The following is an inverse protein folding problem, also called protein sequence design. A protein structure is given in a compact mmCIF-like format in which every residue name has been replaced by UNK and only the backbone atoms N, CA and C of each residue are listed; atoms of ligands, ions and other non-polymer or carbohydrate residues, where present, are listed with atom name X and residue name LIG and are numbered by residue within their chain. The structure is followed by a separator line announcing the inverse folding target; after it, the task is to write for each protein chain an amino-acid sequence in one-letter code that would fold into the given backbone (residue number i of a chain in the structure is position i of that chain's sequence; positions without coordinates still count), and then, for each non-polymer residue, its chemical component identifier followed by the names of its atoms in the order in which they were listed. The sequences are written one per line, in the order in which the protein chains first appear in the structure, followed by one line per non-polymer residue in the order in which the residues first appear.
data_IF_902143184792
#
_entry.id   IF_902143184792
#
_cell.length_a   1.000
_cell.length_b   1.000
_cell.length_c   1.000
_cell.angle_alpha   90.00
_cell.angle_beta   90.00
_cell.angle_gamma   90.00
#
_symmetry.space_group_name_H-M   'P 1'
#
loop_
_entity.id
_entity.type
_entity.pdbx_description
1 polymer ?
#
# COMPACT_ATOMS: atom_id res chain seq x y z
N UNK A 1 33.62 -12.56 -12.75
CA UNK A 1 33.91 -11.64 -12.51
C UNK A 1 34.11 -11.32 -10.71
N UNK A 2 35.19 -10.82 -10.38
CA UNK A 2 35.35 -10.57 -8.83
C UNK A 2 35.68 -9.35 -8.35
N UNK A 3 34.45 -8.91 -7.77
CA UNK A 3 34.71 -7.26 -7.34
C UNK A 3 35.73 -7.18 -6.23
N UNK A 4 36.39 -8.24 -5.43
CA UNK A 4 36.97 -7.78 -4.20
C UNK A 4 38.50 -8.50 -4.44
N UNK A 5 39.34 -9.18 -5.37
CA UNK A 5 40.49 -10.16 -5.36
C UNK A 5 41.55 -9.52 -5.87
N UNK A 6 42.72 -9.95 -5.03
CA UNK A 6 44.28 -9.75 -5.61
C UNK A 6 44.04 -10.17 -7.00
N UNK A 7 44.29 -8.77 -7.87
CA UNK A 7 43.69 -9.83 -9.09
C UNK A 7 45.24 -10.48 -10.05
N UNK A 8 46.07 -10.04 -9.11
CA UNK A 8 47.68 -11.06 -9.47
C UNK A 8 47.54 -12.22 -9.00
N UNK A 9 46.94 -12.63 -7.89
CA UNK A 9 47.11 -13.63 -7.50
C UNK A 9 46.30 -15.02 -8.02
N UNK A 10 45.15 -14.45 -8.44
CA UNK A 10 44.40 -15.17 -9.84
C UNK A 10 44.94 -15.34 -11.28
N UNK A 11 45.75 -14.31 -11.65
CA UNK A 11 46.16 -14.59 -12.38
C UNK A 11 47.43 -15.66 -12.85
N UNK A 12 48.07 -15.28 -11.55
CA UNK A 12 49.45 -16.59 -11.38
C UNK A 12 48.71 -18.07 -10.91
N UNK A 13 48.09 -18.07 -9.98
CA UNK A 13 47.08 -19.34 -10.06
C UNK A 13 46.33 -20.53 -11.28
N UNK A 14 45.95 -19.11 -12.15
CA UNK A 14 45.28 -19.31 -14.07
C UNK A 14 46.27 -19.70 -14.70
N UNK A 15 47.51 -19.77 -14.71
CA UNK A 15 48.53 -19.50 -15.64
C UNK A 15 48.51 -18.47 -16.52
N UNK A 16 49.19 -17.45 -15.50
CA UNK A 16 49.05 -16.19 -16.46
C UNK A 16 48.07 -15.50 -17.38
N UNK A 17 46.73 -15.97 -16.87
CA UNK A 17 45.70 -15.74 -17.74
C UNK A 17 45.82 -14.42 -17.95
N UNK A 18 45.27 -13.84 -19.35
CA UNK A 18 45.10 -12.33 -18.84
C UNK A 18 44.31 -11.41 -18.49
N UNK A 19 44.62 -10.57 -18.28
CA UNK A 19 43.74 -9.86 -17.00
C UNK A 19 43.09 -8.64 -17.93
N UNK A 20 41.54 -8.36 -18.04
CA UNK A 20 40.74 -7.09 -18.26
C UNK A 20 40.00 -6.10 -17.06
N UNK A 21 40.63 -4.83 -17.32
CA UNK A 21 40.30 -4.39 -15.85
C UNK A 21 39.33 -3.13 -16.21
N UNK A 22 38.15 -3.23 -15.79
CA UNK A 22 37.26 -2.12 -16.06
C UNK A 22 36.93 -0.96 -15.07
N UNK A 23 37.43 0.03 -15.79
CA UNK A 23 37.43 0.97 -14.37
C UNK A 23 36.39 1.45 -14.05
N UNK A 24 36.23 1.46 -12.86
CA UNK A 24 34.59 1.39 -11.94
C UNK A 24 34.62 2.86 -11.70
N UNK A 25 33.02 2.99 -11.96
CA UNK A 25 32.26 4.19 -12.16
C UNK A 25 31.53 3.94 -10.57
N UNK A 26 32.37 3.84 -9.84
CA UNK A 26 32.21 3.89 -8.29
C UNK A 26 32.02 5.64 -7.53
N UNK A 27 30.19 5.37 -7.29
CA UNK A 27 29.94 6.79 -6.34
C UNK A 27 30.98 6.93 -5.55
N UNK A 28 30.81 8.49 -4.82
CA UNK A 28 31.33 8.69 -4.01
C UNK A 28 31.43 7.62 -2.52
N UNK A 29 31.76 7.16 -1.70
CA UNK A 29 31.29 6.39 -0.77
C UNK A 29 31.44 7.05 0.81
N UNK A 30 31.31 7.96 1.71
CA UNK A 30 31.66 7.78 2.91
C UNK A 30 31.99 7.03 3.82
N UNK A 31 33.14 7.14 4.37
CA UNK A 31 33.92 6.41 5.52
C UNK A 31 34.11 6.71 6.60
N UNK A 32 33.34 6.11 7.86
CA UNK A 32 33.72 6.34 9.33
C UNK A 32 34.09 5.41 9.65
N UNK A 33 35.49 5.50 11.33
CA UNK A 33 35.86 5.38 11.71
C UNK A 33 35.66 5.35 13.25
N UNK A 34 35.23 4.42 14.01
CA UNK A 34 35.36 4.01 15.19
C UNK A 34 36.33 5.01 15.81
N UNK A 35 36.33 5.54 16.89
CA UNK A 35 37.77 6.77 17.52
C UNK A 35 38.58 5.90 18.33
N UNK A 36 37.77 4.57 18.86
CA UNK A 36 38.95 3.60 19.32
C UNK A 36 38.86 2.62 18.91
N UNK A 37 39.55 1.27 19.35
CA UNK A 37 39.32 0.29 18.37
C UNK A 37 38.60 -0.94 19.59
N UNK A 38 37.56 -1.54 18.88
CA UNK A 38 36.40 -2.23 19.71
C UNK A 38 37.09 -3.71 19.79
N UNK A 39 37.14 -3.96 21.33
CA UNK A 39 37.36 -5.71 21.67
C UNK A 39 36.02 -6.36 21.40
N UNK A 40 35.02 -6.22 21.09
CA UNK A 40 33.94 -7.11 20.11
C UNK A 40 33.55 -6.36 18.95
N UNK A 41 34.16 -7.13 17.96
CA UNK A 41 33.60 -6.26 16.40
C UNK A 41 32.38 -6.86 16.22
N UNK A 42 31.61 -8.26 17.05
CA UNK A 42 30.19 -8.47 16.29
C UNK A 42 29.52 -8.31 17.12
N UNK A 43 29.72 -7.13 18.28
CA UNK A 43 28.57 -6.58 19.06
C UNK A 43 28.88 -5.00 18.38
N UNK A 44 29.62 -4.70 18.44
CA UNK A 44 30.07 -3.14 17.89
C UNK A 44 29.36 -3.14 16.38
N UNK A 45 29.77 -4.07 15.30
CA UNK A 45 29.13 -4.49 14.08
C UNK A 45 27.71 -5.09 13.98
N UNK A 46 26.85 -5.59 14.88
CA UNK A 46 25.34 -5.37 15.20
C UNK A 46 25.00 -4.02 15.50
N UNK A 47 25.59 -3.60 16.79
CA UNK A 47 25.27 -1.94 16.96
C UNK A 47 24.84 -1.17 15.99
N UNK A 48 26.16 -0.92 14.75
CA UNK A 48 26.62 -0.11 14.02
C UNK A 48 25.71 -0.16 12.99
N UNK A 49 25.07 -1.48 12.45
CA UNK A 49 24.29 -1.78 11.48
C UNK A 49 22.67 -1.63 12.29
N UNK A 50 22.49 -1.71 13.22
CA UNK A 50 21.29 -1.29 13.53
C UNK A 50 21.40 0.63 14.23
N UNK A 51 22.82 0.64 14.32
CA UNK A 51 22.18 2.42 14.32
C UNK A 51 22.52 3.19 13.39
N UNK A 52 22.76 2.49 12.02
CA UNK A 52 22.77 3.03 10.82
C UNK A 52 21.13 3.12 10.37
N UNK A 53 20.63 1.55 10.74
CA UNK A 53 19.02 1.30 10.59
C UNK A 53 18.04 1.96 11.68
N UNK A 54 18.54 2.56 12.58
CA UNK A 54 17.64 3.38 13.47
C UNK A 54 18.08 4.61 13.55
N UNK A 55 19.12 5.23 12.78
CA UNK A 55 19.57 6.43 12.54
C UNK A 55 18.68 7.03 11.39
N UNK A 56 18.48 6.03 10.44
CA UNK A 56 16.81 6.55 9.38
C UNK A 56 15.97 5.91 10.06
N UNK A 57 15.41 7.30 11.05
CA UNK A 57 14.17 7.37 11.71
C UNK A 57 12.81 6.86 11.25
N UNK A 58 12.81 5.93 9.88
CA UNK A 58 11.90 6.19 9.31
C UNK A 58 10.91 4.68 9.46
N UNK A 59 12.23 4.12 9.44
CA UNK A 59 11.45 2.08 9.29
C UNK A 59 10.96 1.54 10.99
N UNK A 60 11.02 2.34 11.94
CA UNK A 60 10.47 1.73 13.55
C UNK A 60 9.19 2.43 13.49
N UNK A 61 8.79 3.30 13.15
CA UNK A 61 7.25 4.51 12.71
C UNK A 61 6.95 3.70 11.78
N UNK A 62 7.36 2.92 10.98
CA UNK A 62 6.69 2.32 9.97
C UNK A 62 5.73 0.96 10.13
N UNK A 63 6.96 0.55 11.41
CA UNK A 63 6.01 -1.37 11.49
C UNK A 63 5.28 -0.80 12.72
N UNK A 64 5.73 0.02 13.47
CA UNK A 64 4.24 0.23 14.53
C UNK A 64 2.94 0.70 13.98
N UNK A 65 3.22 1.73 12.69
CA UNK A 65 1.99 2.45 12.22
C UNK A 65 1.45 1.18 11.08
N UNK A 66 1.88 0.17 10.71
CA UNK A 66 1.34 -1.06 10.12
C UNK A 66 1.44 -2.00 11.64
N UNK A 67 0.87 -1.69 13.09
CA UNK A 67 0.42 -2.51 13.80
C UNK A 67 1.34 -4.14 13.82
N UNK A 68 3.08 -3.89 12.87
CA UNK A 68 3.45 -5.14 13.43
C UNK A 68 4.13 -5.58 14.60
N UNK A 69 4.96 -3.99 15.09
CA UNK A 69 5.41 -3.60 16.68
C UNK A 69 4.28 -3.20 17.46
N UNK A 70 4.19 -3.37 18.56
CA UNK A 70 3.34 -2.50 19.81
C UNK A 70 4.53 -1.10 19.72
N UNK A 71 3.79 -0.06 20.78
CA UNK A 71 4.56 0.80 21.44
C UNK A 71 5.48 0.60 22.34
N UNK A 72 5.65 -0.76 22.92
CA UNK A 72 7.08 -1.22 23.14
C UNK A 72 8.50 -1.58 22.62
N UNK A 73 8.10 -1.76 21.36
CA UNK A 73 8.86 -2.26 20.32
C UNK A 73 8.57 -4.05 19.94
N UNK A 74 7.90 -5.15 20.37
CA UNK A 74 7.58 -5.94 20.74
C UNK A 74 7.02 -6.37 19.32
N UNK A 75 7.42 -7.75 18.89
CA UNK A 75 6.54 -8.10 17.55
C UNK A 75 4.79 -8.27 18.20
N UNK A 76 4.23 -7.96 17.26
CA UNK A 76 2.46 -8.39 17.73
C UNK A 76 2.44 -9.91 16.98
N UNK A 77 1.07 -10.63 17.08
CA UNK A 77 0.89 -11.34 16.75
C UNK A 77 0.45 -11.28 14.71
N UNK A 78 0.03 -10.23 14.66
CA UNK A 78 0.25 -9.28 13.28
C UNK A 78 1.08 -9.64 12.48
N UNK A 79 2.19 -8.98 13.18
CA UNK A 79 4.01 -8.48 12.58
C UNK A 79 4.48 -9.88 12.68
N UNK A 80 4.24 -10.85 13.36
CA UNK A 80 4.35 -12.49 13.40
C UNK A 80 3.84 -12.89 12.21
N UNK A 81 2.32 -12.76 12.06
CA UNK A 81 2.08 -13.32 10.72
C UNK A 81 2.75 -12.88 9.66
N UNK A 82 2.84 -11.27 9.38
CA UNK A 82 3.44 -10.39 8.20
C UNK A 82 4.63 -11.69 7.90
N UNK A 83 5.76 -11.63 9.04
CA UNK A 83 6.87 -12.29 9.00
C UNK A 83 6.96 -13.74 7.92
N UNK A 84 6.02 -14.17 8.12
CA UNK A 84 5.66 -15.82 7.21
C UNK A 84 5.88 -15.33 5.86
N UNK A 85 5.24 -14.62 5.38
CA UNK A 85 5.15 -13.74 4.08
C UNK A 85 6.30 -13.47 3.33
N UNK A 86 6.36 -13.58 1.96
CA UNK A 86 7.74 -13.59 1.20
C UNK A 86 7.19 -12.43 0.16
N UNK A 87 6.84 -11.27 0.91
CA UNK A 87 6.20 -9.82 0.48
C UNK A 87 6.66 -8.73 1.10
N UNK A 88 6.26 -7.41 0.89
CA UNK A 88 7.19 -6.17 1.35
C UNK A 88 5.88 -6.19 2.29
N UNK A 89 6.14 -5.58 3.60
CA UNK A 89 5.71 -5.29 4.24
C UNK A 89 4.04 -4.90 3.98
N UNK A 90 3.74 -4.07 3.75
CA UNK A 90 2.51 -2.91 3.16
C UNK A 90 1.54 -3.94 2.44
N UNK A 91 2.36 -5.07 1.77
CA UNK A 91 1.67 -6.26 0.99
C UNK A 91 1.04 -7.06 1.38
N UNK A 92 1.94 -7.69 2.44
CA UNK A 92 1.52 -8.59 3.67
C UNK A 92 0.20 -8.21 4.28
N UNK A 93 0.65 -6.89 5.16
CA UNK A 93 -0.52 -6.06 5.72
C UNK A 93 -1.83 -5.80 5.25
N UNK A 94 -1.86 -5.68 3.86
CA UNK A 94 -2.92 -5.65 2.87
C UNK A 94 -3.93 -7.07 2.39
N UNK A 95 -2.76 -8.09 2.52
CA UNK A 95 -3.10 -9.59 2.31
C UNK A 95 -3.83 -10.17 3.16
N UNK A 96 -3.01 -9.84 4.52
CA UNK A 96 -3.90 -10.04 6.10
C UNK A 96 -5.04 -9.58 5.78
N UNK A 97 -5.42 -7.77 5.90
CA UNK A 97 -6.56 -7.00 6.20
C UNK A 97 -7.96 -7.54 5.15
N UNK A 98 -7.50 -7.92 3.79
CA UNK A 98 -8.17 -8.23 2.93
C UNK A 98 -9.03 -9.59 3.39
N UNK A 99 -9.25 -10.49 4.56
CA UNK A 99 -9.72 -11.70 5.04
C UNK A 99 -11.33 -10.68 5.13
N UNK A 100 -10.90 -9.61 6.22
CA UNK A 100 -11.45 -8.54 6.89
C UNK A 100 -12.47 -8.12 6.22
N UNK A 101 -12.46 -7.85 4.74
CA UNK A 101 -13.07 -7.06 3.39
C UNK A 101 -13.70 -8.11 2.84
N UNK A 102 -13.57 -9.02 3.12
CA UNK A 102 -13.75 -10.48 2.09
C UNK A 102 -13.26 -10.52 0.46
N UNK A 103 -11.88 -9.83 0.30
CA UNK A 103 -11.68 -9.34 -1.23
C UNK A 103 -10.30 -10.36 -1.45
N UNK A 104 -9.94 -11.03 -0.48
CA UNK A 104 -8.32 -11.95 -0.67
C UNK A 104 -7.98 -11.99 -2.00
N UNK A 105 -9.04 -12.73 -2.76
CA UNK A 105 -8.39 -13.42 -4.11
C UNK A 105 -8.16 -12.56 -5.03
N UNK A 106 -8.71 -11.23 -5.08
CA UNK A 106 -8.50 -9.76 -5.70
C UNK A 106 -7.55 -9.16 -5.41
N UNK A 107 -6.93 -9.19 -3.99
CA UNK A 107 -5.99 -8.53 -3.75
C UNK A 107 -4.45 -9.65 -3.75
N UNK A 108 -4.77 -11.01 -3.87
CA UNK A 108 -3.81 -11.67 -4.45
C UNK A 108 -3.40 -11.84 -5.71
N UNK A 109 -4.56 -11.30 -6.32
CA UNK A 109 -4.02 -11.35 -7.88
C UNK A 109 -3.35 -10.07 -8.52
N UNK A 110 -3.99 -9.04 -7.62
CA UNK A 110 -3.68 -7.44 -7.55
C UNK A 110 -1.49 -7.62 -7.30
N UNK A 111 -1.62 -8.20 -5.77
CA UNK A 111 0.22 -8.49 -4.90
C UNK A 111 0.59 -9.20 -6.13
N UNK A 112 0.57 -10.58 -6.71
CA UNK A 112 1.02 -11.15 -7.44
C UNK A 112 1.73 -10.11 -9.18
N UNK A 113 0.80 -9.52 -9.47
CA UNK A 113 1.42 -8.75 -10.78
C UNK A 113 2.15 -7.29 -10.04
N UNK A 114 2.35 -6.73 -9.03
CA UNK A 114 2.99 -6.06 -8.27
C UNK A 114 3.95 -6.22 -8.52
N UNK A 115 4.08 -7.94 -7.74
CA UNK A 115 5.43 -8.34 -7.67
C UNK A 115 6.73 -9.07 -8.40
N UNK A 116 5.88 -8.16 -9.84
CA UNK A 116 6.62 -8.78 -11.12
C UNK A 116 7.00 -7.37 -11.67
N UNK A 117 7.97 -7.70 -13.07
CA UNK A 117 8.26 -6.64 -13.81
C UNK A 117 6.97 -5.70 -14.75
N UNK A 118 6.99 -4.91 -14.96
CA UNK A 118 5.69 -3.94 -15.55
C UNK A 118 5.38 -5.16 -16.56
N UNK A 119 3.67 -5.33 -16.09
CA UNK A 119 2.70 -6.17 -17.53
C UNK A 119 2.34 -5.60 -18.56
N UNK A 120 2.64 -4.25 -18.64
CA UNK A 120 2.24 -3.57 -19.76
C UNK A 120 3.61 -3.41 -20.44
N UNK A 121 4.36 -3.76 -21.89
CA UNK A 121 4.85 -3.25 -22.73
C UNK A 121 4.47 -2.04 -23.44
N UNK A 122 5.65 -1.37 -23.43
CA UNK A 122 5.87 0.01 -23.72
C UNK A 122 6.73 0.18 -24.84
N UNK A 123 7.02 -0.16 -25.85
CA UNK A 123 8.33 -0.03 -26.74
C UNK A 123 7.93 1.63 -26.84
N UNK A 124 9.42 2.08 -27.53
CA UNK A 124 9.26 3.48 -28.09
C UNK A 124 8.25 3.68 -29.69
N UNK A 125 8.69 2.73 -30.55
CA UNK A 125 7.89 2.91 -31.76
C UNK A 125 6.26 2.80 -31.80
N UNK A 126 5.72 2.06 -30.79
CA UNK A 126 4.99 1.55 -30.30
C UNK A 126 3.75 2.14 -29.38
N UNK A 127 4.00 3.37 -28.97
CA UNK A 127 3.67 3.73 -27.80
C UNK A 127 2.15 4.42 -27.58
N UNK A 128 1.46 4.60 -29.11
CA UNK A 128 0.26 4.61 -29.17
C UNK A 128 -0.43 3.41 -28.93
N UNK A 129 0.14 2.33 -30.14
CA UNK A 129 -0.94 0.93 -29.91
C UNK A 129 -0.80 0.49 -27.94
N UNK A 130 0.30 0.48 -27.66
CA UNK A 130 0.48 0.39 -26.17
C UNK A 130 -0.55 0.90 -24.95
N UNK A 131 -0.57 2.01 -25.32
CA UNK A 131 -1.82 3.24 -24.69
C UNK A 131 -2.90 3.11 -25.08
N UNK A 132 -3.09 2.43 -26.32
CA UNK A 132 -4.66 1.73 -26.28
C UNK A 132 -5.14 0.46 -26.12
N UNK A 133 -3.83 -0.29 -25.90
CA UNK A 133 -4.44 -1.82 -25.82
C UNK A 133 -4.76 -1.78 -23.94
N UNK A 134 -3.78 -1.10 -23.40
CA UNK A 134 -4.03 -0.57 -22.06
C UNK A 134 -5.29 -0.45 -21.19
N UNK A 135 -5.78 1.13 -22.31
CA UNK A 135 -7.09 1.70 -22.57
C UNK A 135 -8.47 0.66 -22.69
N UNK A 136 -8.18 -0.59 -22.77
CA UNK A 136 -8.86 -1.71 -23.18
C UNK A 136 -9.40 -2.34 -22.09
N UNK A 137 -8.63 -2.57 -20.67
CA UNK A 137 -8.76 -3.32 -19.61
C UNK A 137 -8.50 -1.80 -18.67
N UNK A 138 -9.18 -0.59 -18.72
CA UNK A 138 -8.81 0.41 -17.61
C UNK A 138 -10.25 0.84 -17.35
N UNK A 139 -9.74 0.39 -15.10
CA UNK A 139 -10.94 0.82 -14.79
C UNK A 139 -11.29 2.06 -14.05
N UNK A 140 -11.90 2.68 -13.97
CA UNK A 140 -11.87 3.97 -13.58
C UNK A 140 -11.39 4.64 -12.73
N UNK A 141 -11.75 3.77 -11.42
CA UNK A 141 -11.47 3.57 -10.14
C UNK A 141 -9.74 3.96 -9.82
N UNK A 142 -8.71 3.16 -11.17
CA UNK A 142 -7.40 3.20 -11.07
C UNK A 142 -6.93 1.91 -11.73
N UNK A 143 -5.63 2.37 -11.45
CA UNK A 143 -4.31 1.23 -11.99
C UNK A 143 -4.50 -0.30 -11.43
N UNK A 144 -4.32 -0.12 -10.30
CA UNK A 144 -4.95 -1.83 -9.42
C UNK A 144 -5.69 -2.10 -9.90
N UNK A 145 -6.77 -1.76 -9.90
CA UNK A 145 -8.30 -2.73 -10.70
C UNK A 145 -8.20 -2.80 -11.79
N UNK A 146 -7.25 -1.93 -12.74
CA UNK A 146 -6.93 -2.15 -14.10
C UNK A 146 -6.00 -3.74 -13.99
N UNK A 147 -4.93 -3.75 -13.42
CA UNK A 147 -4.18 -4.97 -13.06
C UNK A 147 -5.08 -6.22 -12.82
N UNK A 148 -5.86 -6.36 -11.92
CA UNK A 148 -7.08 -6.86 -11.35
C UNK A 148 -7.86 -7.62 -12.65
N UNK A 149 -8.30 -6.58 -13.76
CA UNK A 149 -9.25 -6.46 -15.05
C UNK A 149 -8.01 -7.29 -15.76
N UNK A 150 -6.40 -7.42 -15.77
CA UNK A 150 -5.89 -7.80 -16.75
C UNK A 150 -5.67 -9.19 -16.30
N UNK A 151 -5.45 -9.38 -15.24
CA UNK A 151 -5.37 -10.84 -14.71
C UNK A 151 -6.82 -11.73 -15.19
N UNK A 152 -7.63 -10.78 -14.92
CA UNK A 152 -9.29 -11.73 -14.94
C UNK A 152 -9.37 -11.93 -16.74
N UNK A 153 -9.21 -11.29 -17.12
CA UNK A 153 -9.22 -11.52 -18.86
C UNK A 153 -7.95 -12.67 -19.11
N UNK A 154 -6.94 -12.66 -18.62
CA UNK A 154 -5.75 -13.49 -19.11
C UNK A 154 -6.31 -15.16 -18.82
N UNK A 155 -6.88 -15.32 -17.41
CA UNK A 155 -7.54 -16.48 -17.01
C UNK A 155 -8.67 -16.96 -18.12
N UNK A 156 -9.54 -15.78 -18.27
CA UNK A 156 -10.67 -16.28 -19.25
C UNK A 156 -10.11 -16.29 -20.89
N UNK A 157 -8.75 -16.41 -21.02
CA UNK A 157 -8.22 -16.54 -22.22
C UNK A 157 -7.18 -17.98 -22.04
N UNK A 158 -7.22 -18.47 -20.92
CA UNK A 158 -6.71 -19.87 -20.72
C UNK A 158 -5.20 -19.74 -20.95
N UNK A 159 -4.72 -18.84 -20.22
CA UNK A 159 -3.46 -18.16 -20.09
C UNK A 159 -2.76 -18.37 -21.50
N UNK A 160 -3.11 -17.92 -22.37
CA UNK A 160 -2.29 -18.12 -23.87
C UNK A 160 -1.49 -17.39 -23.71
N UNK A 161 -0.27 -17.49 -24.15
CA UNK A 161 1.07 -16.67 -24.61
C UNK A 161 0.96 -15.99 -25.61
N UNK A 162 -0.63 -17.02 -26.60
CA UNK A 162 -0.43 -15.47 -27.81
C UNK A 162 -1.39 -14.21 -27.49
N UNK A 163 -2.29 -14.39 -26.62
CA UNK A 163 -3.32 -13.24 -26.05
C UNK A 163 -2.77 -12.48 -25.26
N UNK A 164 -1.45 -12.36 -24.81
CA UNK A 164 -0.52 -11.93 -23.74
C UNK A 164 -0.02 -10.93 -24.58
N UNK A 165 0.71 -11.61 -26.17
CA UNK A 165 1.27 -11.05 -27.44
C UNK A 165 0.45 -9.77 -27.75
N UNK A 166 -0.47 -10.35 -27.97
CA UNK A 166 -1.74 -9.41 -28.74
C UNK A 166 -2.19 -8.16 -28.04
N UNK A 167 -2.02 -8.38 -26.74
CA UNK A 167 -2.58 -7.36 -25.54
C UNK A 167 -1.60 -6.45 -24.78
N UNK A 168 -0.22 -6.99 -25.90
CA UNK A 168 1.35 -6.44 -24.74
C UNK A 168 1.20 -6.52 -23.59
N UNK A 169 0.99 -7.96 -23.09
CA UNK A 169 1.16 -8.07 -21.45
C UNK A 169 2.46 -8.99 -21.51
N UNK A 170 3.16 -9.10 -20.48
CA UNK A 170 4.33 -9.83 -19.82
C UNK A 170 3.76 -11.30 -19.20
N UNK A 171 3.96 -12.45 -19.93
CA UNK A 171 3.15 -13.46 -19.70
C UNK A 171 4.17 -14.04 -18.61
N UNK A 172 5.41 -13.76 -18.18
CA UNK A 172 6.19 -14.58 -17.11
C UNK A 172 5.93 -13.17 -15.69
N UNK A 173 4.89 -12.21 -15.92
CA UNK A 173 4.41 -12.06 -14.89
C UNK A 173 3.07 -12.32 -14.37
N UNK A 174 2.67 -13.50 -15.51
CA UNK A 174 1.22 -13.88 -14.67
C UNK A 174 1.08 -15.08 -14.21
N UNK A 175 2.15 -15.77 -13.57
CA UNK A 175 2.42 -17.07 -13.55
C UNK A 175 2.27 -17.24 -11.91
N UNK A 176 1.18 -17.21 -11.21
CA UNK A 176 0.86 -17.14 -9.54
C UNK A 176 -0.30 -17.90 -9.57
N UNK A 177 -0.30 -19.05 -8.78
CA UNK A 177 -1.32 -19.72 -8.17
C UNK A 177 -1.13 -19.89 -6.99
N UNK A 178 -2.26 -19.33 -6.62
CA UNK A 178 -2.53 -19.36 -4.44
C UNK A 178 -4.53 -19.49 -4.44
N UNK A 179 -4.44 -20.28 -3.68
CA UNK A 179 -5.63 -20.68 -3.17
C UNK A 179 -6.97 -19.66 -3.00
N UNK A 180 -8.65 -20.40 -3.80
CA UNK A 180 -9.40 -18.59 -3.93
C UNK A 180 -10.15 -18.67 -2.40
N UNK A 181 -10.52 -17.92 -1.63
CA UNK A 181 -11.76 -17.35 -1.44
C UNK A 181 -12.42 -15.75 -2.02
N UNK A 182 -13.21 -15.51 -2.80
CA UNK A 182 -14.15 -14.35 -2.96
C UNK A 182 -15.28 -13.93 -2.34
N UNK A 183 -15.56 -12.85 -2.37
CA UNK A 183 -17.16 -12.45 -2.71
C UNK A 183 -17.71 -12.42 -4.43
N UNK A 184 -19.06 -12.62 -4.25
CA UNK A 184 -19.52 -12.82 -5.39
C UNK A 184 -19.22 -11.13 -6.23
N UNK A 185 -18.79 -11.25 -7.49
CA UNK A 185 -18.38 -10.41 -8.40
C UNK A 185 -19.77 -9.31 -8.21
N UNK A 186 -20.74 -9.77 -8.26
CA UNK A 186 -22.26 -8.95 -8.36
C UNK A 186 -22.55 -7.77 -7.34
N UNK A 187 -21.95 -8.07 -5.65
CA UNK A 187 -22.15 -7.05 -4.57
C UNK A 187 -21.54 -5.50 -5.80
N UNK A 188 -22.41 -4.68 -4.95
CA UNK A 188 -21.57 -3.19 -5.14
C UNK A 188 -20.45 -3.16 -4.36
N UNK A 189 -20.68 -3.82 -3.28
CA UNK A 189 -19.65 -3.59 -1.95
C UNK A 189 -17.99 -3.84 -2.59
N UNK A 190 -17.56 -4.91 -4.31
CA UNK A 190 -16.70 -5.57 -4.50
C UNK A 190 -14.89 -4.30 -4.94
N UNK A 191 -15.55 -4.01 -5.50
CA UNK A 191 -14.44 -2.71 -5.52
C UNK A 191 -14.30 -1.48 -4.77
N UNK A 192 -15.37 -1.64 -4.02
CA UNK A 192 -15.11 -0.47 -2.44
C UNK A 192 -14.30 -1.05 -1.64
N UNK A 193 -14.55 -2.44 -1.28
CA UNK A 193 -13.57 -3.33 -0.22
C UNK A 193 -12.84 -3.80 -0.74
N UNK A 194 -11.86 -4.03 -2.25
CA UNK A 194 -10.63 -4.02 -2.57
C UNK A 194 -9.80 -3.09 -2.72
N UNK A 195 -10.35 -1.85 -2.77
CA UNK A 195 -9.92 -0.31 -2.25
C UNK A 195 -9.17 -0.15 -0.80
N UNK A 196 -10.74 -0.36 0.10
CA UNK A 196 -10.58 -0.59 1.32
C UNK A 196 -9.14 -1.25 1.77
N UNK A 197 -9.02 -2.21 1.71
CA UNK A 197 -7.87 -3.21 1.99
C UNK A 197 -7.26 -2.59 1.53
N UNK A 198 -6.59 -2.35 -0.01
CA UNK A 198 -5.30 -1.63 -0.12
C UNK A 198 -4.70 -0.51 0.36
N UNK A 199 -5.99 0.14 1.15
CA UNK A 199 -5.83 1.38 1.84
C UNK A 199 -5.15 1.10 2.91
N UNK A 200 -5.42 -0.58 3.11
CA UNK A 200 -4.71 -0.51 4.93
C UNK A 200 -3.62 -1.06 4.90
N UNK A 201 -2.50 -1.02 3.93
CA UNK A 201 -1.17 -1.23 3.86
C UNK A 201 -0.64 0.24 3.28
N UNK A 202 -1.34 0.93 1.97
CA UNK A 202 -0.60 1.88 1.15
C UNK A 202 -1.22 3.15 2.21
N UNK A 203 -1.62 2.87 3.28
CA UNK A 203 -2.14 4.33 4.11
C UNK A 203 -1.58 5.73 4.16
N UNK A 204 0.57 5.27 3.64
CA UNK A 204 1.32 5.84 4.07
C UNK A 204 1.51 6.33 2.48
N UNK A 205 1.35 6.09 1.61
CA UNK A 205 1.54 6.58 0.41
C UNK A 205 0.41 7.42 -0.65
N UNK A 206 -0.19 7.74 0.38
CA UNK A 206 -1.13 8.80 -0.07
C UNK A 206 -0.87 10.44 -0.66
N UNK A 207 -1.73 10.34 -2.27
CA UNK A 207 -1.16 12.29 -2.17
C UNK A 207 -2.25 12.83 -2.43
N UNK A 208 -2.60 14.26 -2.09
CA UNK A 208 -3.41 15.04 -2.31
C UNK A 208 -3.55 15.99 -3.48
N UNK A 209 -4.84 16.31 -3.86
CA UNK A 209 -4.56 16.90 -5.76
C UNK A 209 -4.98 18.28 -5.14
N UNK A 210 -4.25 19.08 -5.02
CA UNK A 210 -4.10 20.79 -4.74
C UNK A 210 -4.99 21.44 -5.81
N UNK A 211 -5.57 22.42 -5.79
CA UNK A 211 -6.79 23.61 -6.85
C UNK A 211 -5.48 24.01 -7.51
N UNK A 212 -4.12 24.02 -7.16
CA UNK A 212 -2.66 24.16 -8.59
C UNK A 212 -3.21 23.22 -10.04
N UNK A 213 -3.43 21.91 -9.47
CA UNK A 213 -3.15 21.19 -9.94
C UNK A 213 -2.00 20.06 -10.11
N UNK A 214 -1.53 20.15 -8.89
CA UNK A 214 -0.35 19.52 -8.75
C UNK A 214 -0.52 18.86 -7.66
N UNK A 215 -0.15 17.54 -7.18
CA UNK A 215 -0.40 16.75 -6.04
C UNK A 215 0.86 16.41 -5.28
N UNK A 216 0.04 16.77 -4.25
CA UNK A 216 0.96 16.63 -2.73
C UNK A 216 1.23 15.34 -1.94
N UNK A 217 2.35 14.58 -1.53
CA UNK A 217 2.22 13.60 -0.63
C UNK A 217 1.82 14.57 0.59
N UNK A 218 1.13 13.43 1.33
CA UNK A 218 0.44 13.30 3.17
C UNK A 218 1.89 13.64 3.32
N UNK A 219 1.47 14.44 4.54
CA UNK A 219 3.00 14.73 5.70
C UNK A 219 4.17 15.29 5.00
N UNK A 220 5.13 14.93 3.70
CA UNK A 220 5.70 15.12 3.64
C UNK A 220 5.93 16.38 2.43
N UNK A 221 4.62 17.01 2.20
CA UNK A 221 4.65 17.87 1.25
C UNK A 221 5.35 17.93 0.19
N UNK A 222 5.74 16.79 -0.90
CA UNK A 222 6.35 16.59 -1.66
C UNK A 222 5.41 16.81 -2.87
N UNK A 223 5.89 18.09 -3.92
CA UNK A 223 5.15 17.95 -4.64
C UNK A 223 5.62 17.33 -6.43
N UNK A 224 4.80 16.59 -6.70
CA UNK A 224 4.45 15.24 -7.98
C UNK A 224 3.39 15.30 -8.41
N UNK A 225 3.26 14.84 -9.75
CA UNK A 225 2.26 14.21 -10.88
C UNK A 225 1.98 12.87 -10.93
N UNK A 226 0.80 12.94 -11.64
CA UNK A 226 0.04 11.32 -11.54
C UNK A 226 1.12 11.16 -13.35
N UNK A 227 1.82 9.66 -13.09
CA UNK A 227 2.47 8.98 -14.17
C UNK A 227 1.75 9.32 -15.94
N UNK A 228 2.35 9.59 -16.59
CA UNK A 228 1.52 9.85 -18.42
C UNK A 228 1.16 8.69 -18.28
N UNK A 229 1.57 7.28 -17.41
CA UNK A 229 1.05 6.04 -18.08
C UNK A 229 -0.25 5.79 -17.16
N UNK A 230 -1.01 5.87 -16.19
CA UNK A 230 -1.56 6.09 -15.14
C UNK A 230 -3.04 5.53 -16.37
N UNK A 231 -3.86 5.34 -16.22
CA UNK A 231 -5.14 4.83 -16.66
C UNK A 231 -6.49 5.83 -16.44
N UNK A 232 -6.11 6.50 -15.24
CA UNK A 232 -7.07 7.69 -14.54
C UNK A 232 -7.02 8.99 -16.00
N UNK A 233 -8.47 9.00 -16.56
CA UNK A 233 -9.18 10.41 -17.10
C UNK A 233 -9.31 11.28 -16.52
N UNK A 234 -9.68 11.27 -15.29
CA UNK A 234 -9.53 12.77 -14.18
C UNK A 234 -8.74 12.53 -13.37
N UNK A 235 -8.21 13.61 -12.29
CA UNK A 235 -7.46 13.81 -11.42
C UNK A 235 -8.36 14.03 -10.06
N UNK A 236 -8.40 12.71 -9.69
CA UNK A 236 -8.96 12.14 -8.51
C UNK A 236 -8.34 13.34 -6.94
N UNK A 237 -9.11 13.50 -6.30
CA UNK A 237 -9.00 14.35 -5.14
C UNK A 237 -7.85 13.96 -3.93
N UNK A 238 -7.71 12.53 -3.73
CA UNK A 238 -7.40 11.51 -3.03
C UNK A 238 -6.92 10.53 -4.00
N UNK A 239 -5.83 10.26 -4.00
CA UNK A 239 -5.07 8.95 -4.41
C UNK A 239 -4.06 8.31 -4.01
N UNK A 240 -3.69 6.95 -3.99
CA UNK A 240 -2.92 6.78 -3.11
C UNK A 240 -2.10 5.85 -4.73
N UNK A 241 -0.95 5.93 -4.48
CA UNK A 241 0.13 4.82 -5.17
C UNK A 241 1.12 3.51 -4.63
N UNK A 242 1.42 2.84 -5.80
CA UNK A 242 2.38 2.03 -5.12
C UNK A 242 4.39 2.12 -5.71
N UNK A 243 3.90 2.90 -6.44
CA UNK A 243 5.57 3.69 -7.05
C UNK A 243 6.09 5.30 -6.78
N UNK A 244 6.70 5.49 -5.91
CA UNK A 244 7.50 6.71 -6.62
C UNK A 244 8.65 6.99 -7.27
N UNK A 245 8.23 7.66 -8.43
CA UNK A 245 9.75 7.62 -9.27
C UNK A 245 10.30 9.46 -9.06
N UNK A 246 11.60 9.29 -8.56
CA UNK A 246 12.16 10.31 -9.01
C UNK A 246 12.92 10.65 -10.08
N UNK A 247 12.88 11.90 -11.07
CA UNK A 247 13.36 12.13 -12.06
C UNK A 247 13.51 13.98 -12.46
N UNK A 248 13.70 14.52 -13.48
CA UNK A 248 13.48 15.86 -13.44
C UNK A 248 12.26 16.65 -12.75
N UNK A 249 10.98 15.77 -13.04
CA UNK A 249 9.83 16.13 -12.13
C UNK A 249 9.42 14.55 -11.36
N UNK A 250 8.82 14.68 -10.19
CA UNK A 250 8.57 13.60 -9.43
C UNK A 250 7.13 13.06 -9.91
N UNK A 251 7.11 11.50 -9.94
CA UNK A 251 5.75 10.94 -10.83
C UNK A 251 5.33 9.97 -9.63
N UNK A 252 4.34 9.94 -9.52
CA UNK A 252 3.95 8.69 -8.82
C UNK A 252 3.02 7.68 -9.96
N UNK A 253 3.26 6.50 -9.43
CA UNK A 253 2.79 5.12 -10.88
C UNK A 253 2.04 4.33 -9.73
N UNK A 254 1.03 3.95 -10.64
CA UNK A 254 0.04 2.72 -10.19
C UNK A 254 -0.80 3.51 -9.48
N UNK A 255 -1.79 4.51 -9.56
CA UNK A 255 -2.47 5.23 -8.86
C UNK A 255 -4.04 4.65 -9.19
N UNK A 256 -4.62 5.11 -7.67
CA UNK A 256 -6.23 4.74 -7.88
C UNK A 256 -6.83 5.22 -6.94
N UNK A 257 -7.79 5.65 -7.13
CA UNK A 257 -8.96 6.95 -6.37
C UNK A 257 -9.67 6.64 -5.04
N UNK A 258 -9.45 7.14 -4.18
CA UNK A 258 -9.87 6.83 -2.88
C UNK A 258 -10.43 7.71 -1.89
N UNK A 259 -11.49 7.56 -0.84
CA UNK A 259 -12.30 8.35 -0.27
C UNK A 259 -11.48 8.85 1.22
N UNK A 260 -11.32 10.25 1.44
CA UNK A 260 -10.74 10.18 2.66
C UNK A 260 -11.13 9.43 4.13
N UNK A 261 -12.11 9.55 3.88
CA UNK A 261 -12.99 9.21 5.21
C UNK A 261 -12.22 7.65 5.42
N UNK A 262 -11.52 7.05 4.27
CA UNK A 262 -11.49 5.34 4.97
C UNK A 262 -9.83 5.62 5.29
N UNK A 263 -9.52 6.50 4.90
CA UNK A 263 -7.74 6.67 5.79
C UNK A 263 -8.03 6.95 7.42
N UNK A 264 -9.13 8.08 7.31
CA UNK A 264 -9.08 8.13 8.78
C UNK A 264 -9.59 7.11 9.95
N UNK A 265 -10.66 6.24 9.40
CA UNK A 265 -11.12 5.39 9.89
C UNK A 265 -9.84 4.10 9.84
N UNK A 266 -9.39 3.49 8.91
CA UNK A 266 -8.31 2.55 9.13
C UNK A 266 -7.29 2.60 9.47
N UNK A 267 -6.49 3.78 8.93
CA UNK A 267 -5.52 4.24 9.82
C UNK A 267 -5.24 5.36 10.61
N UNK A 268 -6.25 5.72 11.98
CA UNK A 268 -6.40 6.69 12.36
C UNK A 268 -4.99 7.43 13.59
N UNK A 269 -3.99 6.40 13.78
CA UNK A 269 -2.64 6.32 14.30
C UNK A 269 -2.08 7.48 13.63
N UNK A 270 -1.76 7.01 12.05
CA UNK A 270 -0.91 7.99 11.17
C UNK A 270 -1.88 8.76 10.96
N UNK A 271 -3.16 9.51 10.26
CA UNK A 271 -3.74 10.31 10.51
C UNK A 271 -4.47 11.35 11.49
N UNK A 272 -3.06 11.48 12.79
CA UNK A 272 -2.99 12.07 13.58
C UNK A 272 -2.87 13.49 13.20
N UNK A 273 -4.38 14.23 13.70
CA UNK A 273 -4.68 15.76 13.10
C UNK A 273 -3.68 16.45 13.67
N UNK A 274 -2.75 16.04 15.16
CA UNK A 274 -2.53 16.83 16.46
C UNK A 274 -1.00 17.48 15.35
N UNK A 275 -0.33 15.85 14.92
CA UNK A 275 0.86 15.75 14.32
C UNK A 275 1.14 16.23 13.03
N UNK A 276 -0.15 16.23 11.86
CA UNK A 276 -0.37 16.37 10.46
C UNK A 276 0.12 17.77 10.27
N UNK A 277 0.45 17.99 9.27
CA UNK A 277 1.50 19.46 9.07
C UNK A 277 0.09 20.12 8.78
N UNK A 278 -0.29 21.57 8.71
CA UNK A 278 -1.06 22.23 8.06
C UNK A 278 -0.66 22.62 6.92
N UNK A 279 -2.02 21.58 5.73
CA UNK A 279 -2.37 21.74 4.42
C UNK A 279 -3.65 21.82 4.02
N UNK A 280 -4.06 21.82 2.76
CA UNK A 280 -5.46 21.94 2.09
C UNK A 280 -6.43 20.09 2.66
N UNK A 281 -5.03 19.37 2.44
CA UNK A 281 -5.19 18.20 2.71
C UNK A 281 -5.79 17.56 4.47
N UNK A 282 -5.30 18.49 5.19
CA UNK A 282 -5.77 18.48 6.48
C UNK A 282 -6.27 19.09 6.80
N UNK A 283 -7.29 20.10 6.43
CA UNK A 283 -8.54 20.99 6.42
C UNK A 283 -9.64 19.76 6.27
N UNK A 284 -9.19 19.14 4.83
CA UNK A 284 -10.45 18.44 4.64
C UNK A 284 -10.41 17.22 5.72
N UNK A 285 -9.65 16.85 5.79
CA UNK A 285 -9.98 15.52 7.06
C UNK A 285 -10.16 16.10 8.24
N UNK A 286 -9.89 17.25 8.71
CA UNK A 286 -10.74 18.11 9.96
C UNK A 286 -12.36 17.92 9.70
N UNK A 287 -12.60 18.45 8.52
CA UNK A 287 -13.89 18.44 8.46
C UNK A 287 -14.77 17.20 8.43
N UNK A 288 -14.02 15.91 7.39
CA UNK A 288 -14.35 15.01 7.63
C UNK A 288 -14.74 14.24 9.06
N UNK A 289 -13.43 14.42 9.67
CA UNK A 289 -13.65 13.57 11.26
C UNK A 289 -14.81 14.68 12.35
N UNK A 290 -14.87 15.62 12.20
CA UNK A 290 -15.90 16.69 13.07
C UNK A 290 -17.53 16.16 12.32
N UNK A 291 -17.90 15.54 11.15
CA UNK A 291 -18.52 14.80 10.59
C UNK A 291 -18.81 13.72 11.13
N UNK A 292 -18.21 13.21 11.45
CA UNK A 292 -18.21 11.62 11.74
C UNK A 292 -18.73 11.36 13.08
N UNK A 293 -17.99 12.39 14.00
CA UNK A 293 -18.34 12.48 15.23
C UNK A 293 -19.58 12.77 15.57
N UNK A 294 -19.87 14.18 14.70
CA UNK A 294 -20.95 14.27 14.95
C UNK A 294 -22.18 13.11 13.95
N UNK A 295 -22.54 12.75 13.40
CA UNK A 295 -22.80 11.38 12.91
C UNK A 295 -23.32 9.90 14.33
N UNK A 296 -21.84 9.91 14.84
CA UNK A 296 -21.83 9.05 16.21
C UNK A 296 -22.77 9.37 17.09
N UNK A 297 -22.75 10.76 17.53
CA UNK A 297 -23.09 11.40 18.24
C UNK A 297 -24.68 11.56 17.98
N UNK A 298 -25.17 11.98 16.87
CA UNK A 298 -26.84 11.45 16.61
C UNK A 298 -27.56 10.10 16.34
N UNK A 299 -26.21 9.18 15.98
CA UNK A 299 -26.85 7.58 15.98
C UNK A 299 -26.97 6.95 17.55
N UNK A 300 -25.93 7.60 18.93
CA UNK A 300 -25.98 7.04 19.80
C UNK A 300 -27.22 7.83 20.62
N UNK A 301 -27.84 9.05 20.61
CA UNK A 301 -29.04 9.49 20.70
C UNK A 301 -30.22 8.92 20.46
N UNK A 302 -30.31 8.59 19.01
CA UNK A 302 -31.19 7.68 18.13
C UNK A 302 -31.43 6.23 19.21
N UNK A 303 -30.21 5.70 19.26
CA UNK A 303 -30.15 4.38 20.07
C UNK A 303 -30.82 4.42 21.58
N UNK A 304 -30.55 5.70 22.07
CA UNK A 304 -31.12 5.68 23.32
C UNK A 304 -32.27 6.39 23.63
N UNK A 305 -32.85 6.77 22.55
CA UNK A 305 -34.26 7.75 22.27
C UNK A 305 -34.98 6.36 22.11
N UNK A 306 -34.62 5.53 21.39
CA UNK A 306 -35.11 3.94 21.22
C UNK A 306 -35.04 3.05 22.36
N UNK A 307 -34.08 3.01 22.89
CA UNK A 307 -34.18 2.05 24.50
C UNK A 307 -35.25 2.99 24.86
N UNK A 308 -35.21 4.42 25.68
CA UNK A 308 -36.03 5.00 26.42
C UNK A 308 -37.07 4.99 25.89
N UNK A 309 -37.94 4.66 24.92
CA UNK A 309 -39.27 4.09 24.50
C UNK A 309 -39.46 2.75 24.43
N UNK A 310 -38.90 2.11 25.00
CA UNK A 310 -39.08 0.37 24.56
C UNK A 310 -39.11 0.40 26.32
N UNK A 311 -38.25 0.55 27.36
CA UNK A 311 -38.41 0.66 28.64
C UNK A 311 -39.83 1.57 29.40
N UNK A 312 -40.06 2.59 28.38
CA UNK A 312 -41.52 3.29 29.11
C UNK A 312 -42.32 2.57 28.85
N UNK A 313 -42.56 1.74 27.22
CA UNK A 313 -43.60 0.68 26.97
C UNK A 313 -43.67 -0.79 28.04
N UNK A 314 -42.73 -1.02 28.20
CA UNK A 314 -42.58 -2.31 29.00
C UNK A 314 -42.99 -1.64 30.64
N UNK A 315 -42.79 -0.29 30.92
CA UNK A 315 -43.43 -0.07 32.36
C UNK A 315 -44.76 0.33 32.53
N UNK A 316 -45.40 0.80 31.24
CA UNK A 316 -46.27 0.72 30.88
C UNK A 316 -47.44 -0.43 31.39
N UNK A 317 -46.93 -1.47 30.22
CA UNK A 317 -47.95 -2.73 30.29
C UNK A 317 -47.38 -3.33 31.71
N UNK A 318 -46.98 -3.78 32.12
CA UNK A 318 -46.54 -4.11 33.53
C UNK A 318 -47.06 -3.28 34.57
N UNK A 319 -47.27 -2.09 34.55
CA UNK A 319 -48.35 -1.37 35.55
C UNK A 319 -49.75 -1.55 35.27
N UNK A 320 -49.78 -1.70 34.03
CA UNK A 320 -51.46 -2.13 33.47
C UNK A 320 -51.80 -4.09 33.81
N UNK A 321 -50.44 -4.59 33.86
CA UNK A 321 -50.79 -6.25 34.20
C UNK A 321 -51.30 -6.14 35.46
N UNK A 322 -50.39 -5.25 36.47
CA UNK A 322 -50.48 -4.89 38.01
C UNK A 322 -51.88 -4.60 37.89
N UNK A 323 -52.59 -3.40 37.48
CA UNK A 323 -53.75 -3.31 38.23
C UNK A 323 -54.94 -4.59 37.59
N UNK A 324 -54.70 -5.19 36.43
CA UNK A 324 -55.36 -5.95 36.40
C UNK A 324 -55.60 -7.45 37.40
N UNK A 325 -54.62 -6.96 38.22
CA UNK A 325 -54.59 -8.81 39.04
C UNK A 325 -55.39 -8.09 40.60
N UNK A 326 -55.73 -6.75 40.21
CA UNK A 326 -56.19 -5.69 41.77
C UNK A 326 -57.18 -5.86 41.59
N UNK A 327 -58.55 -6.10 40.68
CA UNK A 327 -59.93 -6.60 40.57
C UNK A 327 -60.17 -8.04 40.85
#
# INVERSE_FOLDING_TARGET
MSATLDAGKFQIYFDNCPLLTIPSHTHPVEIFYTPEPERDYLEAAIRTVIQIHMGEEEEGDLLNYLAALNDDGDLTELGSLMAEFPLDLQLAKIFIASCDYNCSNEILSISAILSVPQCFIRSTEAKKAADKAKMRFAHTDGDHLTLLNVYHAFQQNHESVQWCYHNFINYRSLMFNLPRRSTDFTSKDYYSNIRKALVSGYFMQVAHLERTGHCLTVKDNQVMQLHPATVLDHKPEWVFYNEFVLTTKNYIRTCTDIKPEWLVKIAPQYYDMSNFPQCEAKWQLDCIIAKLQCDLQLHYRSVLTSIKSIYTLKKRNFIDEIKNISE
#
